data_IF_971830713833
#
_entry.id   IF_971830713833
#
_cell.length_a   1.000
_cell.length_b   1.000
_cell.length_c   1.000
_cell.angle_alpha   90.00
_cell.angle_beta   90.00
_cell.angle_gamma   90.00
#
_symmetry.space_group_name_H-M   'P 1'
#
loop_
_entity.id
_entity.type
_entity.pdbx_description
1 polymer ?
#
# COMPACT_ATOMS: atom_id res chain seq x y z
N UNK A 1 -21.22 23.88 15.38
CA UNK A 1 -20.87 23.71 14.03
C UNK A 1 -18.90 24.40 14.26
N UNK A 2 -18.51 23.35 14.46
CA UNK A 2 -16.94 23.51 14.58
C UNK A 2 -16.35 21.38 14.22
N UNK A 3 -15.56 21.66 13.26
CA UNK A 3 -15.21 20.42 13.11
C UNK A 3 -13.69 20.41 11.65
N UNK A 4 -13.00 21.14 12.08
CA UNK A 4 -12.29 21.49 10.65
C UNK A 4 -11.31 20.52 10.95
N UNK A 5 -11.80 19.45 9.71
CA UNK A 5 -11.16 18.45 9.14
C UNK A 5 -10.26 19.29 8.47
N UNK A 6 -8.84 20.01 8.80
CA UNK A 6 -7.40 19.82 8.28
C UNK A 6 -6.41 18.78 8.25
N UNK A 7 -6.41 17.58 7.21
CA UNK A 7 -5.61 17.11 6.76
C UNK A 7 -5.06 16.90 5.70
N UNK A 8 -4.19 18.75 5.33
CA UNK A 8 -3.17 17.97 3.72
C UNK A 8 -2.19 18.12 4.47
N UNK A 9 -1.38 16.89 5.08
CA UNK A 9 0.21 16.72 4.90
C UNK A 9 0.41 17.54 6.58
N UNK A 10 0.19 16.81 7.57
CA UNK A 10 0.93 17.16 9.03
C UNK A 10 2.09 16.58 9.08
N UNK A 11 3.27 17.01 8.41
CA UNK A 11 4.31 17.24 8.86
C UNK A 11 4.60 16.57 10.54
N UNK A 12 4.95 15.15 10.44
CA UNK A 12 5.20 14.38 11.82
C UNK A 12 6.40 12.99 11.79
N UNK A 13 7.34 13.18 10.20
CA UNK A 13 7.80 12.03 9.84
C UNK A 13 9.37 12.11 10.15
N UNK A 14 9.78 12.09 11.47
CA UNK A 14 11.24 11.03 11.66
C UNK A 14 11.47 10.79 13.26
N UNK A 15 11.62 9.79 13.89
CA UNK A 15 13.25 9.91 13.41
C UNK A 15 13.60 7.88 13.03
N UNK A 16 14.09 8.25 12.20
CA UNK A 16 15.45 6.54 11.48
C UNK A 16 14.15 5.94 10.88
N UNK A 17 15.00 5.08 9.80
CA UNK A 17 14.22 3.46 9.22
C UNK A 17 12.90 3.70 8.72
N UNK A 18 13.38 4.19 7.23
CA UNK A 18 12.63 3.53 5.85
C UNK A 18 12.75 2.37 6.02
N UNK A 19 12.18 1.25 6.88
CA UNK A 19 11.89 0.72 7.14
C UNK A 19 12.45 -0.34 5.76
N UNK A 20 13.60 -1.36 5.31
CA UNK A 20 13.81 -1.95 3.66
C UNK A 20 12.17 -2.17 3.06
N UNK A 21 10.79 -2.30 4.00
CA UNK A 21 9.88 -2.83 3.68
C UNK A 21 9.49 -1.34 2.84
N UNK A 22 8.99 -0.44 3.80
CA UNK A 22 8.76 0.81 3.34
C UNK A 22 9.07 1.22 1.91
N UNK A 23 10.52 1.51 2.48
CA UNK A 23 11.22 1.34 0.92
C UNK A 23 10.97 1.05 -0.39
N UNK A 24 11.07 -0.41 -0.04
CA UNK A 24 10.86 -1.38 -0.75
C UNK A 24 9.48 -0.86 -1.79
N UNK A 25 8.44 -0.73 -1.10
CA UNK A 25 7.15 0.08 -1.27
C UNK A 25 7.12 1.00 -2.37
N UNK A 26 7.53 1.74 -1.49
CA UNK A 26 8.13 3.12 -2.83
C UNK A 26 8.99 3.04 -3.61
N UNK A 27 10.19 2.35 -3.92
CA UNK A 27 10.44 2.05 -5.37
C UNK A 27 9.00 1.25 -5.93
N UNK A 28 8.79 0.59 -5.61
CA UNK A 28 7.21 0.00 -6.89
C UNK A 28 6.51 1.06 -6.91
N UNK A 29 6.30 2.03 -6.47
CA UNK A 29 5.14 3.13 -6.39
C UNK A 29 6.10 3.85 -7.60
N UNK A 30 7.20 4.76 -7.47
CA UNK A 30 7.96 4.67 -8.57
C UNK A 30 7.93 4.43 -10.06
N UNK A 31 8.32 2.94 -9.55
CA UNK A 31 8.16 1.88 -11.07
C UNK A 31 6.77 2.17 -11.85
N UNK A 32 6.03 1.43 -10.66
CA UNK A 32 4.82 1.83 -11.48
C UNK A 32 4.31 3.55 -12.29
N UNK A 33 4.79 4.21 -11.61
CA UNK A 33 4.49 5.54 -12.64
C UNK A 33 5.20 5.52 -13.26
N UNK A 34 6.64 5.42 -13.56
CA UNK A 34 7.63 5.27 -14.80
C UNK A 34 6.83 4.04 -15.70
N UNK A 35 6.82 3.23 -15.22
CA UNK A 35 6.10 2.09 -16.99
C UNK A 35 4.94 2.16 -17.49
N UNK A 36 4.11 3.07 -16.47
CA UNK A 36 2.56 3.76 -16.77
C UNK A 36 2.90 5.07 -17.48
N UNK A 37 4.30 5.71 -17.82
CA UNK A 37 4.68 7.28 -18.51
C UNK A 37 4.16 8.11 -17.22
N UNK A 38 3.66 7.99 -16.09
CA UNK A 38 2.77 9.00 -14.81
C UNK A 38 1.49 9.48 -15.51
N UNK A 39 0.60 8.21 -16.12
CA UNK A 39 -0.82 8.32 -16.10
C UNK A 39 -1.77 7.55 -14.94
N UNK A 40 -0.91 6.27 -14.54
CA UNK A 40 -0.81 5.75 -13.16
C UNK A 40 0.15 6.39 -12.34
N UNK A 41 0.07 6.88 -11.23
CA UNK A 41 0.89 7.23 -10.14
C UNK A 41 0.77 6.35 -9.08
N UNK A 42 1.39 6.17 -7.96
CA UNK A 42 0.96 5.48 -6.83
C UNK A 42 1.86 6.32 -5.56
N UNK A 43 1.39 5.70 -4.06
CA UNK A 43 2.09 6.21 -2.97
C UNK A 43 1.53 5.39 -2.17
N UNK A 44 2.80 5.59 -1.14
CA UNK A 44 2.21 4.70 0.38
C UNK A 44 1.89 5.50 1.62
N UNK A 45 0.91 5.72 1.85
CA UNK A 45 0.14 5.75 2.84
C UNK A 45 0.16 4.61 4.23
N UNK A 46 0.80 5.50 5.22
CA UNK A 46 1.27 4.89 6.40
C UNK A 46 0.74 4.83 7.69
N UNK A 47 -0.15 3.91 8.13
CA UNK A 47 -1.32 4.84 9.14
C UNK A 47 -0.75 3.78 10.74
N UNK A 48 -0.54 4.60 11.63
CA UNK A 48 -0.59 3.87 12.84
C UNK A 48 -1.58 3.50 13.68
N UNK A 49 -1.77 1.97 13.72
CA UNK A 49 -3.20 1.57 14.21
C UNK A 49 -3.18 1.34 15.67
N UNK A 50 -3.69 1.39 16.90
CA UNK A 50 -3.52 1.66 18.14
C UNK A 50 -4.79 1.17 19.00
N UNK A 51 -5.72 0.81 17.88
CA UNK A 51 -6.87 0.10 18.20
C UNK A 51 -7.23 -1.22 17.82
N UNK A 52 -7.62 -2.06 18.71
CA UNK A 52 -8.72 -2.98 19.17
C UNK A 52 -10.18 -3.61 17.79
N UNK A 53 -9.97 -4.97 18.19
CA UNK A 53 -10.82 -5.93 17.52
C UNK A 53 -10.12 -7.46 17.66
N UNK A 54 -10.57 -8.01 17.05
CA UNK A 54 -10.28 -10.03 17.56
C UNK A 54 -9.84 -10.45 16.36
N UNK A 55 -8.00 -10.88 16.45
CA UNK A 55 -6.84 -11.70 15.74
C UNK A 55 -6.13 -10.93 15.33
N UNK A 56 -4.73 -11.14 15.70
CA UNK A 56 -3.44 -10.13 15.67
C UNK A 56 -3.93 -8.44 16.42
N UNK A 57 -5.11 -8.16 16.80
CA UNK A 57 -5.88 -7.26 17.08
C UNK A 57 -5.71 -6.44 18.32
N UNK A 58 -4.52 -6.79 18.96
CA UNK A 58 -4.55 -6.57 20.59
C UNK A 58 -2.83 -5.47 20.57
N UNK A 59 -2.42 -5.30 19.23
CA UNK A 59 -1.21 -4.64 19.40
C UNK A 59 -0.74 -3.99 18.18
N UNK A 60 -0.38 -2.57 18.95
CA UNK A 60 0.21 -1.36 17.71
C UNK A 60 0.48 -2.02 16.39
N UNK A 61 0.19 -1.36 15.63
CA UNK A 61 0.80 -1.89 14.01
C UNK A 61 0.62 -0.88 12.77
N UNK A 62 2.17 -0.72 12.16
CA UNK A 62 1.30 0.43 11.26
C UNK A 62 1.10 -0.69 10.08
N UNK A 63 0.12 0.15 9.54
CA UNK A 63 -0.43 -0.27 8.28
C UNK A 63 -0.14 0.76 7.11
N UNK A 64 0.43 0.07 6.16
CA UNK A 64 1.59 0.41 4.57
C UNK A 64 0.27 -0.07 3.54
N UNK A 65 -0.45 0.78 2.91
CA UNK A 65 -1.49 0.99 1.91
C UNK A 65 -0.60 1.08 0.71
N UNK A 66 -0.50 0.65 -0.25
CA UNK A 66 -0.09 0.90 -1.81
C UNK A 66 -1.19 1.22 -2.49
N UNK A 67 -1.40 2.65 -2.71
CA UNK A 67 -2.43 3.48 -3.24
C UNK A 67 -2.10 3.87 -4.95
N UNK A 68 -3.11 3.87 -5.78
CA UNK A 68 -3.32 3.95 -7.21
C UNK A 68 -3.63 5.06 -6.49
N UNK A 69 -2.83 6.03 -7.68
CA UNK A 69 -3.37 7.63 -7.83
C UNK A 69 -3.73 7.86 -9.36
N UNK A 70 -4.98 7.68 -9.81
CA UNK A 70 -5.49 8.12 -11.15
C UNK A 70 -5.99 9.41 -11.41
N UNK A 71 -5.02 10.25 -11.68
CA UNK A 71 -5.43 11.81 -12.37
C UNK A 71 -6.38 12.14 -13.30
N UNK A 72 -6.58 10.85 -14.32
CA UNK A 72 -7.48 11.31 -15.44
C UNK A 72 -8.97 10.95 -14.42
N UNK A 73 -9.07 10.16 -13.51
CA UNK A 73 -10.53 9.98 -12.98
C UNK A 73 -10.83 10.70 -11.72
N UNK A 74 -10.26 12.32 -11.49
CA UNK A 74 -10.11 13.40 -10.82
C UNK A 74 -9.37 12.96 -9.68
N UNK A 75 -8.41 12.52 -9.69
CA UNK A 75 -7.36 11.99 -8.60
C UNK A 75 -7.68 11.02 -7.66
N UNK A 76 -8.67 10.25 -7.92
CA UNK A 76 -9.17 9.08 -7.44
C UNK A 76 -8.28 8.34 -6.69
N UNK A 77 -8.33 7.95 -5.27
CA UNK A 77 -7.16 7.49 -4.26
C UNK A 77 -7.89 5.92 -4.31
N UNK A 78 -7.40 4.62 -4.45
CA UNK A 78 -7.69 3.55 -4.05
C UNK A 78 -6.44 2.63 -3.88
N UNK A 79 -6.70 1.65 -2.62
CA UNK A 79 -6.16 1.23 -2.21
C UNK A 79 -5.73 -0.37 -3.06
N UNK A 80 -4.50 -0.54 -3.63
CA UNK A 80 -4.58 -2.10 -4.65
C UNK A 80 -4.17 -3.18 -3.58
N UNK A 81 -3.21 -2.91 -2.20
CA UNK A 81 -3.41 -3.65 -1.14
C UNK A 81 -2.50 -3.22 0.10
N UNK A 82 -2.41 -3.45 1.18
CA UNK A 82 -2.05 -3.05 2.12
C UNK A 82 -1.30 -4.19 2.95
N UNK A 83 -0.47 -4.01 3.55
CA UNK A 83 0.74 -4.39 4.67
C UNK A 83 0.57 -4.04 6.10
N UNK A 84 0.40 -5.32 6.89
CA UNK A 84 0.28 -5.06 8.30
C UNK A 84 1.47 -5.38 8.33
N UNK A 85 2.64 -4.32 9.50
CA UNK A 85 3.56 -4.66 10.34
C UNK A 85 3.55 -4.23 11.65
N UNK A 86 4.45 -5.36 12.31
CA UNK A 86 4.24 -4.68 14.08
C UNK A 86 5.16 -3.66 14.30
N UNK A 87 4.78 -3.41 15.19
CA UNK A 87 5.64 -2.02 15.59
C UNK A 87 7.18 -2.14 16.17
N UNK A 88 7.61 -3.33 16.98
CA UNK A 88 8.51 -3.95 17.37
C UNK A 88 9.46 -4.94 16.44
N UNK A 89 9.32 -5.27 15.22
CA UNK A 89 9.75 -6.17 14.45
C UNK A 89 9.45 -5.83 13.22
N UNK A 90 10.33 -5.47 12.03
CA UNK A 90 10.15 -5.88 10.94
C UNK A 90 9.40 -6.85 10.15
N UNK A 91 9.32 -8.02 10.31
CA UNK A 91 8.70 -9.29 10.19
C UNK A 91 8.52 -10.12 11.46
N UNK A 92 7.18 -10.70 11.47
CA UNK A 92 6.25 -11.06 9.97
C UNK A 92 5.39 -10.14 9.32
N UNK A 93 4.63 -9.66 8.37
CA UNK A 93 4.09 -8.48 7.87
C UNK A 93 2.80 -9.63 7.43
N UNK A 94 2.02 -9.15 7.40
CA UNK A 94 0.86 -9.81 6.44
C UNK A 94 0.07 -8.82 5.41
N UNK A 95 0.21 -9.52 4.05
CA UNK A 95 -0.52 -8.72 3.14
C UNK A 95 -2.08 -9.03 2.91
N UNK A 96 -3.05 -7.75 2.47
CA UNK A 96 -4.49 -7.97 2.20
C UNK A 96 -4.54 -7.09 0.83
N UNK A 97 -5.28 -7.98 -0.22
CA UNK A 97 -5.60 -7.13 -1.19
C UNK A 97 -6.63 -7.78 -1.80
N UNK A 98 -7.59 -7.12 -1.97
CA UNK A 98 -9.01 -7.20 -2.90
C UNK A 98 -8.29 -7.98 -4.41
N UNK A 99 -7.74 -7.31 -4.97
CA UNK A 99 -7.34 -7.25 -6.18
C UNK A 99 -6.07 -8.53 -6.77
N UNK A 100 -5.78 -9.29 -5.87
CA UNK A 100 -4.83 -10.73 -6.00
C UNK A 100 -5.15 -11.58 -6.71
N UNK A 101 -6.49 -11.55 -6.64
CA UNK A 101 -7.27 -12.61 -7.57
C UNK A 101 -7.65 -14.24 -6.52
N UNK A 102 -6.98 -14.61 -5.64
CA UNK A 102 -6.78 -15.46 -4.43
C UNK A 102 -7.61 -14.78 -3.18
N UNK A 103 -8.58 -15.86 -2.98
CA UNK A 103 -8.90 -15.56 -1.22
C UNK A 103 -7.83 -15.70 -0.38
N UNK A 104 -7.40 -14.39 0.28
CA UNK A 104 -6.51 -14.77 1.30
C UNK A 104 -5.82 -13.22 1.93
N UNK A 105 -4.73 -14.07 3.03
CA UNK A 105 -3.51 -13.41 3.20
C UNK A 105 -2.15 -13.68 3.03
N UNK A 106 -1.22 -12.73 2.48
CA UNK A 106 -0.39 -13.31 2.20
C UNK A 106 0.33 -12.82 3.48
N UNK A 107 1.60 -14.00 3.73
CA UNK A 107 2.29 -13.78 5.31
C UNK A 107 3.37 -13.60 4.78
N UNK A 108 4.44 -12.87 4.96
CA UNK A 108 5.76 -12.70 4.92
C UNK A 108 6.58 -12.91 6.21
N UNK A 109 7.31 -13.58 6.07
CA UNK A 109 7.97 -14.11 7.32
C UNK A 109 9.53 -13.43 7.13
N UNK A 110 9.87 -13.11 5.77
CA UNK A 110 11.22 -12.51 5.51
C UNK A 110 10.96 -11.58 4.73
N UNK A 111 12.37 -11.27 3.90
CA UNK A 111 12.30 -9.86 2.84
C UNK A 111 12.37 -10.79 1.38
N UNK A 112 12.25 -11.86 1.28
CA UNK A 112 12.45 -12.69 0.13
C UNK A 112 10.66 -13.67 0.38
N UNK A 113 9.98 -13.66 1.19
CA UNK A 113 9.03 -13.75 1.05
C UNK A 113 8.07 -12.71 1.06
N UNK A 114 8.38 -11.72 1.89
CA UNK A 114 7.99 -10.10 1.32
C UNK A 114 7.91 -10.00 -0.56
N UNK A 115 9.05 -10.17 -0.94
CA UNK A 115 9.39 -9.72 -2.62
C UNK A 115 8.10 -10.66 -3.61
N UNK A 116 8.16 -11.64 -2.98
CA UNK A 116 7.26 -12.78 -3.53
C UNK A 116 5.96 -12.30 -2.91
N UNK A 117 5.51 -11.95 -1.95
CA UNK A 117 4.01 -11.46 -2.02
C UNK A 117 3.50 -10.38 -2.94
N UNK A 118 4.68 -9.28 -3.40
CA UNK A 118 4.35 -7.86 -3.93
C UNK A 118 4.52 -8.89 -5.31
N UNK A 119 5.12 -9.36 -6.08
CA UNK A 119 5.54 -10.26 -7.36
C UNK A 119 3.77 -10.45 -7.52
N UNK A 120 3.42 -11.76 -6.82
CA UNK A 120 2.17 -12.60 -7.16
C UNK A 120 0.85 -11.39 -7.33
N UNK A 121 1.04 -9.97 -6.12
CA UNK A 121 0.23 -9.04 -6.14
C UNK A 121 0.13 -8.16 -7.34
N UNK A 122 1.39 -7.98 -7.68
CA UNK A 122 1.79 -6.68 -8.80
C UNK A 122 1.40 -7.48 -10.64
N UNK A 123 1.84 -8.67 -10.20
CA UNK A 123 1.31 -9.64 -11.63
C UNK A 123 0.47 -10.85 -12.06
N UNK A 124 -0.45 -9.83 -10.82
CA UNK A 124 -1.66 -11.00 -10.95
C UNK A 124 -2.67 -9.75 -12.07
N UNK A 125 -3.56 -10.87 -12.49
CA UNK A 125 -4.50 -10.89 -13.91
C UNK A 125 -5.29 -9.38 -13.73
N UNK A 126 -5.75 -9.42 -12.20
CA UNK A 126 -6.64 -8.26 -11.62
C UNK A 126 -5.96 -6.77 -11.72
N UNK A 127 -5.25 -6.81 -10.80
CA UNK A 127 -4.10 -5.80 -10.68
C UNK A 127 -3.44 -5.21 -12.82
N UNK A 128 -3.59 -6.30 -12.82
CA UNK A 128 -3.61 -5.65 -14.94
C UNK A 128 -4.41 -5.31 -15.59
N UNK A 129 -5.68 -5.76 -15.40
CA UNK A 129 -7.18 -5.05 -15.72
C UNK A 129 -7.18 -4.03 -14.98
N UNK A 130 -7.12 -3.88 -13.75
CA UNK A 130 -7.43 -2.39 -13.04
C UNK A 130 -6.36 -1.28 -13.80
N UNK A 131 -4.93 -1.66 -13.64
CA UNK A 131 -4.28 -0.79 -13.96
C UNK A 131 -4.43 -0.40 -15.95
N UNK A 132 -4.90 -1.27 -16.57
CA UNK A 132 -5.33 -0.87 -17.94
C UNK A 132 -6.50 -0.32 -17.61
N UNK A 133 -7.34 -0.33 -17.51
CA UNK A 133 -8.84 -0.22 -17.25
C UNK A 133 -8.58 1.42 -16.82
N UNK A 134 -7.59 1.68 -16.02
CA UNK A 134 -7.41 3.48 -15.61
C UNK A 134 -6.56 3.45 -16.99
N UNK A 135 -5.29 3.13 -17.35
CA UNK A 135 -5.09 3.72 -18.47
C UNK A 135 -5.92 3.92 -19.64
N UNK A 136 -6.94 2.95 -20.06
CA UNK A 136 -7.79 3.14 -20.86
C UNK A 136 -8.43 4.74 -20.87
N UNK A 137 -9.31 4.60 -20.00
CA UNK A 137 -9.78 5.62 -18.97
C UNK A 137 -9.09 7.53 -19.26
N UNK A 138 -7.29 7.40 -19.08
CA UNK A 138 -6.81 8.58 -19.46
C UNK A 138 -6.36 9.07 -20.69
N UNK A 139 -6.67 8.45 -21.35
CA UNK A 139 -6.22 8.22 -23.14
C UNK A 139 -7.62 8.88 -23.84
#
# INVERSE_FOLDING_TARGET
MEGTTKSFWSSGINPNNDSMLRAALKRQAKELASITRNIVEADINTTLIVEGGDGFQNQPHYQHCFNIISPALGYQHFALFCVKQNLLAEFPVVFRSDYWGKQGWCKADNFADFNNCLEEILSSEKTAELVNSLIAQSA
#
